data_IF_680547086166
#
_entry.id   IF_680547086166
#
_cell.length_a   1.000
_cell.length_b   1.000
_cell.length_c   1.000
_cell.angle_alpha   90.00
_cell.angle_beta   90.00
_cell.angle_gamma   90.00
#
_symmetry.space_group_name_H-M   'P 1'
#
loop_
_entity.id
_entity.type
_entity.pdbx_description
1 polymer ?
#
# COMPACT_ATOMS: atom_id res chain seq x y z
N UNK A 1 38.47 -28.33 40.08
CA UNK A 1 38.51 -27.55 38.72
C UNK A 1 37.01 -27.64 38.56
N UNK A 2 36.33 -26.27 37.91
CA UNK A 2 35.33 -26.47 37.44
C UNK A 2 35.70 -25.48 36.51
N UNK A 3 34.97 -26.56 35.30
CA UNK A 3 35.05 -25.73 33.51
C UNK A 3 34.24 -24.73 33.58
N UNK A 4 35.07 -23.99 33.03
CA UNK A 4 34.56 -22.55 32.38
C UNK A 4 33.16 -23.03 30.99
N UNK A 5 32.03 -22.53 30.96
CA UNK A 5 31.02 -22.38 30.16
C UNK A 5 31.68 -21.85 28.95
N UNK A 6 32.18 -21.67 28.06
CA UNK A 6 31.99 -20.74 27.14
C UNK A 6 30.74 -20.30 26.20
N UNK A 7 30.75 -19.30 26.98
CA UNK A 7 29.44 -18.73 26.32
C UNK A 7 29.39 -18.22 24.66
N UNK A 8 28.77 -18.85 23.89
CA UNK A 8 28.42 -18.27 22.66
C UNK A 8 28.61 -16.98 22.40
N UNK A 9 29.31 -16.27 21.68
CA UNK A 9 29.15 -14.69 21.10
C UNK A 9 27.89 -14.48 20.50
N UNK A 10 26.92 -13.91 20.75
CA UNK A 10 25.94 -13.22 19.90
C UNK A 10 26.45 -12.66 18.74
N UNK A 11 26.28 -13.25 17.20
CA UNK A 11 26.43 -12.65 16.02
C UNK A 11 25.03 -11.80 15.65
N UNK A 12 25.26 -10.44 15.52
CA UNK A 12 24.06 -9.31 15.28
C UNK A 12 23.52 -10.55 13.90
N UNK A 13 22.23 -10.40 13.92
CA UNK A 13 21.45 -10.68 12.13
C UNK A 13 21.92 -9.81 11.14
N UNK A 14 21.73 -8.78 11.64
CA UNK A 14 22.64 -7.34 10.46
C UNK A 14 23.65 -7.09 10.86
N UNK A 15 24.67 -6.49 9.56
CA UNK A 15 25.65 -5.99 9.60
C UNK A 15 25.38 -4.26 10.09
N UNK A 16 26.52 -3.33 10.08
CA UNK A 16 26.71 -2.22 10.37
C UNK A 16 25.61 -1.53 9.34
N UNK A 17 25.75 -1.73 8.61
CA UNK A 17 25.34 -1.32 7.05
C UNK A 17 23.44 -1.57 7.43
N UNK A 18 23.51 -2.35 6.73
CA UNK A 18 22.25 -3.22 7.27
C UNK A 18 21.20 -2.55 8.30
N UNK A 19 22.07 -2.08 9.34
CA UNK A 19 21.81 -1.42 10.51
C UNK A 19 20.87 0.32 10.23
N UNK A 20 21.96 0.52 9.61
CA UNK A 20 22.15 1.90 8.86
C UNK A 20 20.89 1.68 7.82
N UNK A 21 20.46 0.99 6.86
CA UNK A 21 19.61 0.78 5.81
C UNK A 21 18.40 0.79 6.82
N UNK A 22 18.22 -0.20 8.22
CA UNK A 22 17.13 0.26 8.40
C UNK A 22 16.60 1.41 9.44
N UNK A 23 17.44 2.04 10.12
CA UNK A 23 17.34 3.44 10.80
C UNK A 23 17.03 4.44 9.72
N UNK A 24 17.83 4.46 8.75
CA UNK A 24 17.66 5.85 7.19
C UNK A 24 16.18 5.35 7.23
N UNK A 25 15.78 3.84 6.89
CA UNK A 25 13.70 3.61 6.66
C UNK A 25 12.71 3.85 7.57
N UNK A 26 13.47 3.75 8.74
CA UNK A 26 12.57 4.00 10.22
C UNK A 26 12.08 5.64 10.42
N UNK A 27 13.34 5.94 9.96
CA UNK A 27 13.62 7.85 9.70
C UNK A 27 12.96 8.49 9.04
N UNK A 28 12.76 8.22 7.91
CA UNK A 28 11.67 8.34 6.57
C UNK A 28 10.57 7.96 6.94
N UNK A 29 9.78 7.15 7.82
CA UNK A 29 8.59 6.29 7.98
C UNK A 29 7.71 6.77 8.01
N UNK A 30 6.34 7.39 6.69
CA UNK A 30 4.99 7.66 7.21
C UNK A 30 4.19 6.75 8.06
N UNK A 31 3.71 7.23 8.89
CA UNK A 31 2.50 6.28 9.19
C UNK A 31 1.48 5.92 7.77
N UNK A 32 0.75 4.77 8.22
CA UNK A 32 -0.40 4.60 6.95
C UNK A 32 -1.26 5.06 7.51
N UNK A 33 -2.25 5.95 6.70
CA UNK A 33 -3.18 7.35 6.59
C UNK A 33 -4.39 6.50 6.04
N UNK A 34 -5.62 6.14 6.38
CA UNK A 34 -6.65 5.31 5.75
C UNK A 34 -7.72 6.70 5.37
N UNK A 35 -7.88 7.63 5.75
CA UNK A 35 -8.15 8.83 5.83
C UNK A 35 -8.08 9.35 4.43
N UNK A 36 -6.14 9.16 3.20
CA UNK A 36 -5.93 10.02 2.71
C UNK A 36 -6.07 9.08 1.85
N UNK A 37 -6.35 7.58 1.78
CA UNK A 37 -6.38 6.81 0.72
C UNK A 37 -7.84 6.94 0.38
N UNK A 38 -8.99 7.39 1.07
CA UNK A 38 -10.50 7.45 0.94
C UNK A 38 -10.87 8.93 -0.04
N UNK A 39 -9.92 9.83 0.53
CA UNK A 39 -10.42 11.28 0.23
C UNK A 39 -9.71 10.97 -1.59
N UNK A 40 -8.86 10.57 -1.85
CA UNK A 40 -8.55 10.23 -2.97
C UNK A 40 -8.88 9.40 -4.05
N UNK A 41 -9.63 8.00 -3.10
CA UNK A 41 -10.57 7.34 -3.74
C UNK A 41 -11.96 8.58 -4.25
N UNK A 42 -12.36 9.25 -3.34
CA UNK A 42 -13.82 9.70 -3.51
C UNK A 42 -13.51 10.98 -4.55
N UNK A 43 -12.22 11.50 -5.12
CA UNK A 43 -12.14 12.39 -6.04
C UNK A 43 -12.17 11.65 -7.32
N UNK A 44 -11.48 10.49 -6.97
CA UNK A 44 -11.68 9.57 -8.54
C UNK A 44 -13.05 9.11 -8.65
N UNK A 45 -14.30 8.54 -7.71
CA UNK A 45 -15.39 8.05 -7.53
C UNK A 45 -16.33 9.45 -7.83
N UNK A 46 -16.44 10.44 -7.58
CA UNK A 46 -17.28 11.57 -8.03
C UNK A 46 -18.19 11.61 -9.18
N UNK A 47 -19.18 12.27 -9.36
CA UNK A 47 -19.98 12.63 -10.35
C UNK A 47 -19.27 13.24 -11.21
N UNK A 48 -18.70 14.54 -11.03
CA UNK A 48 -17.32 15.52 -11.01
C UNK A 48 -16.22 14.64 -11.90
N UNK A 49 -15.76 14.41 -13.08
CA UNK A 49 -14.40 14.42 -13.48
C UNK A 49 -13.35 15.08 -12.95
N UNK A 50 -12.24 14.68 -12.47
CA UNK A 50 -10.97 15.82 -12.50
C UNK A 50 -10.99 16.62 -13.81
N UNK A 51 -10.52 17.88 -13.51
CA UNK A 51 -9.69 18.62 -14.62
C UNK A 51 -8.97 17.59 -15.21
N UNK A 52 -8.49 17.52 -16.61
CA UNK A 52 -7.76 16.88 -16.96
C UNK A 52 -5.69 16.89 -16.85
N UNK A 53 -5.64 18.45 -16.80
CA UNK A 53 -4.29 18.80 -15.72
C UNK A 53 -4.24 18.16 -14.50
N UNK A 54 -5.53 17.90 -13.27
CA UNK A 54 -5.11 17.01 -11.99
C UNK A 54 -4.99 15.38 -12.58
N UNK A 55 -5.40 15.08 -13.69
CA UNK A 55 -5.76 13.20 -14.12
C UNK A 55 -4.59 12.70 -13.75
N UNK A 56 -3.30 13.02 -13.99
CA UNK A 56 -2.15 12.91 -13.60
C UNK A 56 -1.52 12.19 -11.94
N UNK A 57 -1.64 13.69 -11.50
CA UNK A 57 -1.63 13.51 -10.26
C UNK A 57 -2.50 12.72 -9.32
N UNK A 58 -3.61 12.88 -9.41
CA UNK A 58 -4.47 11.86 -8.59
C UNK A 58 -4.04 10.34 -9.13
N UNK A 59 -4.14 10.22 -10.45
CA UNK A 59 -3.56 8.56 -10.48
C UNK A 59 -1.96 8.01 -9.71
N UNK A 60 -1.21 9.37 -9.98
CA UNK A 60 0.12 8.97 -9.05
C UNK A 60 0.01 8.74 -7.70
N UNK A 61 -0.89 9.77 -7.19
CA UNK A 61 -1.59 9.06 -5.86
C UNK A 61 -1.94 8.07 -5.55
N UNK A 62 -3.38 7.42 -6.17
CA UNK A 62 -3.57 5.89 -6.14
C UNK A 62 -2.80 5.00 -6.58
N UNK A 63 -2.16 4.93 -7.12
CA UNK A 63 -0.89 4.00 -7.48
C UNK A 63 -0.26 4.43 -6.57
N UNK A 64 -0.05 5.07 -5.86
CA UNK A 64 1.21 4.45 -4.77
C UNK A 64 0.04 4.41 -3.16
N UNK A 65 -0.81 4.04 -3.18
CA UNK A 65 -2.04 3.77 -2.42
C UNK A 65 -2.21 2.42 -2.70
N UNK A 66 -2.35 2.13 -3.77
CA UNK A 66 -2.46 0.86 -3.84
C UNK A 66 -1.37 -0.17 -3.95
N UNK A 67 0.00 0.40 -4.39
CA UNK A 67 0.97 -0.50 -4.01
C UNK A 67 1.39 -0.51 -2.25
N UNK A 68 0.92 0.65 -1.77
CA UNK A 68 1.02 0.51 -0.04
C UNK A 68 0.36 -0.70 0.47
N UNK A 69 -1.57 -0.72 -0.14
CA UNK A 69 -2.13 -1.62 0.20
C UNK A 69 -1.81 -2.97 0.06
N UNK A 70 -0.97 -3.31 -1.42
CA UNK A 70 -0.67 -4.13 -1.20
C UNK A 70 0.37 -4.85 -0.29
N UNK A 71 1.13 -4.25 -0.06
CA UNK A 71 2.42 -4.37 0.49
C UNK A 71 1.98 -4.64 2.10
N UNK A 72 0.84 -4.07 2.77
CA UNK A 72 0.15 -4.31 3.90
C UNK A 72 -0.38 -5.73 4.07
N UNK A 73 -1.63 -5.43 2.78
CA UNK A 73 -1.95 -6.91 2.68
C UNK A 73 -0.92 -8.33 2.94
N UNK A 74 -0.07 -8.39 1.97
CA UNK A 74 0.59 -9.16 1.84
C UNK A 74 1.89 -9.03 3.52
N UNK A 75 2.19 -9.05 3.83
CA UNK A 75 3.04 -8.21 5.22
C UNK A 75 1.91 -9.55 6.20
N UNK A 76 0.44 -9.24 5.67
CA UNK A 76 -0.49 -9.66 6.95
C UNK A 76 -1.01 -10.99 6.19
N UNK A 77 -0.40 -11.73 5.31
CA UNK A 77 -1.03 -12.79 4.75
C UNK A 77 -2.27 -12.82 4.35
N UNK A 78 -2.97 -11.98 3.81
CA UNK A 78 -4.32 -11.61 3.60
C UNK A 78 -4.57 -12.52 2.31
N UNK A 79 -3.58 -12.89 1.71
CA UNK A 79 -3.89 -13.48 -0.11
C UNK A 79 -4.24 -15.23 0.22
N UNK A 80 -4.60 -15.50 1.50
CA UNK A 80 -5.31 -16.47 2.31
C UNK A 80 -6.81 -16.00 1.93
N UNK A 81 -6.64 -15.22 1.89
CA UNK A 81 -8.46 -15.14 1.54
C UNK A 81 -8.76 -14.50 0.11
N UNK A 82 -9.67 -15.16 -0.40
CA UNK A 82 -10.03 -15.33 -1.87
C UNK A 82 -10.45 -13.84 -2.21
N UNK A 83 -11.18 -13.04 -1.87
CA UNK A 83 -11.51 -11.91 -2.03
C UNK A 83 -10.29 -10.42 -1.99
N UNK A 84 -9.83 -10.75 -0.98
CA UNK A 84 -8.14 -9.93 -0.52
C UNK A 84 -7.34 -10.45 -1.84
N UNK A 85 -7.07 -11.32 -2.15
CA UNK A 85 -6.42 -12.02 -3.44
C UNK A 85 -6.62 -11.36 -4.51
N UNK A 86 -7.93 -11.84 -5.08
CA UNK A 86 -8.40 -10.79 -6.65
C UNK A 86 -8.51 -9.00 -6.36
N UNK A 87 -8.89 -8.41 -4.81
CA UNK A 87 -8.33 -6.91 -4.75
C UNK A 87 -6.90 -6.84 -5.03
N UNK A 88 -5.72 -7.73 -4.61
CA UNK A 88 -4.58 -7.54 -4.70
C UNK A 88 -3.85 -7.71 -5.99
N UNK A 89 -4.41 -8.63 -7.13
CA UNK A 89 -4.09 -8.95 -8.47
C UNK A 89 -4.17 -7.23 -9.03
N UNK A 90 -5.89 -7.55 -8.77
CA UNK A 90 -6.01 -6.19 -9.81
C UNK A 90 -5.41 -4.63 -9.31
N UNK A 91 -5.47 -4.52 -7.73
CA UNK A 91 -4.10 -3.66 -7.17
C UNK A 91 -3.24 -3.66 -7.97
N UNK A 92 -2.13 -4.75 -8.08
CA UNK A 92 -1.05 -4.81 -8.67
C UNK A 92 -1.04 -4.34 -10.27
N UNK A 93 -2.20 -4.74 -11.05
CA UNK A 93 -1.99 -4.47 -12.67
C UNK A 93 -2.16 -2.89 -12.37
N UNK A 94 -3.08 -2.43 -11.89
CA UNK A 94 -3.58 -0.95 -11.88
C UNK A 94 -2.63 -0.08 -11.37
N UNK A 95 -1.74 -0.40 -10.62
CA UNK A 95 -0.56 0.23 -9.75
C UNK A 95 0.69 0.64 -11.16
N UNK A 96 0.77 -0.96 -11.69
CA UNK A 96 1.74 -0.31 -12.83
C UNK A 96 1.74 -0.08 -14.64
N UNK A 97 -0.13 0.23 -14.88
CA UNK A 97 -0.30 0.52 -15.76
C UNK A 97 0.30 2.30 -15.58
N UNK A 98 0.10 2.78 -17.00
CA UNK A 98 0.07 4.26 -17.55
C UNK A 98 -0.93 4.78 -17.26
N UNK A 99 -1.37 5.79 -17.44
CA UNK A 99 -2.66 6.27 -17.75
C UNK A 99 -2.86 6.11 -19.11
N UNK A 100 -4.33 5.94 -19.77
CA UNK A 100 -4.82 6.46 -21.36
C UNK A 100 -3.97 7.91 -21.59
N UNK A 101 -4.02 7.90 -23.09
CA UNK A 101 -3.72 9.80 -23.36
C UNK A 101 -5.22 10.51 -23.62
N UNK A 102 -6.54 9.49 -23.55
CA UNK A 102 -7.79 10.03 -23.87
C UNK A 102 -8.25 10.34 -22.54
N UNK A 103 -8.34 11.62 -22.00
CA UNK A 103 -9.06 11.97 -20.79
C UNK A 103 -10.19 11.10 -20.09
N UNK A 104 -11.13 10.74 -21.01
CA UNK A 104 -12.25 10.20 -20.77
C UNK A 104 -11.89 8.31 -20.13
N UNK A 105 -11.02 7.66 -20.87
CA UNK A 105 -10.48 6.62 -20.84
C UNK A 105 -9.52 6.57 -19.33
N UNK A 106 -9.09 7.87 -19.31
CA UNK A 106 -7.62 8.08 -17.72
C UNK A 106 -9.12 8.01 -16.92
N UNK A 107 -10.15 8.99 -16.69
CA UNK A 107 -10.87 9.33 -15.30
C UNK A 107 -11.63 7.38 -15.36
N UNK A 108 -11.86 6.97 -16.28
CA UNK A 108 -12.53 5.52 -16.63
C UNK A 108 -11.32 4.44 -15.06
N UNK A 109 -10.47 4.49 -15.60
CA UNK A 109 -9.40 4.11 -15.24
C UNK A 109 -8.83 4.60 -13.61
N UNK A 110 -8.98 5.76 -13.30
CA UNK A 110 -9.22 6.52 -11.92
C UNK A 110 -10.15 6.10 -11.30
N UNK A 111 -11.66 5.54 -11.75
CA UNK A 111 -12.75 4.90 -10.50
C UNK A 111 -12.07 4.20 -10.91
N UNK A 112 -11.49 2.84 -11.48
CA UNK A 112 -11.63 1.62 -11.16
C UNK A 112 -9.78 1.55 -9.94
N UNK A 113 -9.02 2.50 -10.07
CA UNK A 113 -8.41 2.65 -8.99
C UNK A 113 -8.65 3.01 -7.81
N UNK A 114 -9.77 4.19 -7.69
CA UNK A 114 -10.62 4.71 -6.30
C UNK A 114 -11.33 3.22 -5.72
N UNK A 115 -12.19 2.74 -6.80
CA UNK A 115 -12.88 1.69 -6.42
C UNK A 115 -12.01 0.34 -5.56
N UNK A 116 -10.91 0.14 -6.42
CA UNK A 116 -10.50 -0.94 -5.85
C UNK A 116 -9.53 -0.62 -4.49
N UNK A 117 -8.90 0.67 -4.22
CA UNK A 117 -8.16 0.81 -3.06
C UNK A 117 -9.29 1.16 -2.30
N UNK A 118 -10.89 1.87 -2.12
CA UNK A 118 -11.77 1.77 -1.38
C UNK A 118 -12.41 0.08 -0.48
N UNK A 119 -12.04 -0.71 -1.86
CA UNK A 119 -12.42 -2.28 -1.28
C UNK A 119 -11.09 -2.87 -0.74
N UNK A 120 -10.41 -2.70 -1.19
CA UNK A 120 -9.28 -3.23 -0.39
C UNK A 120 -8.62 -2.64 0.82
N UNK A 121 -8.77 -1.43 0.99
CA UNK A 121 -8.68 -1.07 2.43
C UNK A 121 -9.88 -1.95 3.45
N UNK A 122 -11.58 -1.89 2.79
CA UNK A 122 -12.38 -2.10 3.59
C UNK A 122 -12.20 -3.65 4.24
N UNK A 123 -11.64 -4.23 3.20
CA UNK A 123 -11.22 -5.71 3.30
C UNK A 123 -10.32 -6.26 4.41
N UNK A 124 -9.40 -5.11 4.03
CA UNK A 124 -8.11 -4.85 5.21
C UNK A 124 -8.58 -4.80 6.79
N UNK A 125 -9.17 -3.67 6.74
CA UNK A 125 -10.01 -3.67 7.77
C UNK A 125 -10.57 -4.43 8.62
N UNK A 126 -11.70 -5.21 7.84
CA UNK A 126 -12.65 -6.28 8.03
C UNK A 126 -11.84 -7.62 8.90
N UNK A 127 -10.52 -7.99 8.04
CA UNK A 127 -9.66 -8.76 8.57
C UNK A 127 -8.39 -8.49 9.92
N UNK A 128 -8.85 -7.09 10.43
CA UNK A 128 -8.56 -6.57 11.70
C UNK A 128 -6.62 -6.63 11.27
N UNK A 129 -6.24 -6.23 10.04
CA UNK A 129 -4.89 -5.97 9.21
C UNK A 129 -4.97 -4.74 9.70
N UNK A 130 -5.78 -3.80 9.80
CA UNK A 130 -5.53 -2.50 9.67
C UNK A 130 -6.72 -1.89 11.06
N UNK A 131 -6.53 -0.96 11.19
CA UNK A 131 -7.47 -0.17 12.63
C UNK A 131 -8.67 0.67 11.51
N UNK A 132 -9.97 0.34 11.87
CA UNK A 132 -11.26 1.16 11.45
C UNK A 132 -10.78 2.57 11.02
N UNK A 133 -11.29 2.91 10.18
CA UNK A 133 -11.37 5.04 10.13
C UNK A 133 -12.27 5.32 11.00
N UNK A 134 -12.36 6.58 10.88
CA UNK A 134 -12.78 6.79 12.26
C UNK A 134 -14.06 7.90 11.58
#
# INVERSE_FOLDING_TARGET
MTASAVIPRWTPPLDAEALSDVLARVQVWVPFDADVVLDDAAIALDEVPPAKEDTEKIAGRLRGHLVRLVTIAVAAESEQDTAAAQLIEHARLLGAEDLPGDHREAVGQLRRMGWTASELLDRLVAMRCLKEVA
#
